data_IF_948819525396
#
_entry.id   IF_948819525396
#
_cell.length_a   1.000
_cell.length_b   1.000
_cell.length_c   1.000
_cell.angle_alpha   90.00
_cell.angle_beta   90.00
_cell.angle_gamma   90.00
#
_symmetry.space_group_name_H-M   'P 1'
#
loop_
_entity.id
_entity.type
_entity.pdbx_description
1 polymer ?
#
# COMPACT_ATOMS: atom_id res chain seq x y z
N UNK A 1 15.71 -57.11 -6.42
CA UNK A 1 15.23 -55.90 -5.89
C UNK A 1 15.88 -54.82 -5.24
N UNK A 2 16.59 -54.90 -4.44
CA UNK A 2 17.28 -54.24 -3.02
C UNK A 2 17.58 -52.97 -4.00
N UNK A 3 18.55 -52.97 -4.89
CA UNK A 3 19.25 -51.92 -5.31
C UNK A 3 18.87 -50.08 -5.47
N UNK A 4 17.34 -50.61 -5.54
CA UNK A 4 16.56 -49.20 -6.04
C UNK A 4 16.14 -48.49 -4.83
N UNK A 5 16.07 -48.94 -3.49
CA UNK A 5 15.61 -47.99 -2.40
C UNK A 5 16.26 -47.49 -1.77
N UNK A 6 18.01 -47.89 -2.41
CA UNK A 6 18.72 -47.60 -1.40
C UNK A 6 19.55 -46.21 -2.60
N UNK A 7 18.90 -46.58 -3.93
CA UNK A 7 19.16 -45.20 -4.57
C UNK A 7 18.38 -44.13 -4.46
N UNK A 8 17.24 -44.30 -4.42
CA UNK A 8 15.69 -43.36 -3.63
C UNK A 8 16.08 -42.66 -2.28
N UNK A 9 16.88 -42.96 -1.63
CA UNK A 9 17.15 -42.43 0.01
C UNK A 9 18.44 -41.89 -0.58
N UNK A 10 19.19 -41.97 -1.18
CA UNK A 10 20.39 -40.96 -1.51
C UNK A 10 20.25 -39.82 -2.45
N UNK A 11 19.57 -39.61 -3.11
CA UNK A 11 18.77 -38.95 -3.94
C UNK A 11 17.65 -37.99 -3.24
N UNK A 12 17.04 -38.56 -2.27
CA UNK A 12 16.43 -37.42 -1.09
C UNK A 12 17.05 -36.69 0.16
N UNK A 13 18.51 -37.28 0.39
CA UNK A 13 18.96 -36.36 0.76
C UNK A 13 19.75 -35.34 0.55
N UNK A 14 19.68 -35.59 -1.00
CA UNK A 14 20.52 -34.08 -2.00
C UNK A 14 19.49 -32.93 -2.27
N UNK A 15 18.02 -33.18 -2.00
CA UNK A 15 17.39 -32.31 -1.88
C UNK A 15 17.15 -31.33 -0.21
N UNK A 16 18.62 -31.74 0.27
CA UNK A 16 18.45 -30.94 1.56
C UNK A 16 18.54 -29.18 1.28
N UNK A 17 17.33 -28.92 1.64
CA UNK A 17 17.10 -27.10 1.95
C UNK A 17 18.38 -26.69 1.80
N UNK A 18 18.61 -25.91 0.26
CA UNK A 18 19.68 -24.98 0.71
C UNK A 18 19.39 -24.29 1.53
N UNK A 19 19.60 -24.32 2.96
CA UNK A 19 19.13 -22.94 3.62
C UNK A 19 19.82 -21.65 3.15
N UNK A 20 19.25 -20.33 2.81
CA UNK A 20 20.06 -19.71 1.92
C UNK A 20 20.03 -18.59 3.16
N UNK A 21 21.19 -18.92 4.02
CA UNK A 21 21.49 -18.40 5.46
C UNK A 21 22.93 -16.84 4.50
N UNK A 22 21.75 -15.80 5.08
CA UNK A 22 22.47 -14.44 4.47
C UNK A 22 23.04 -13.90 5.75
N UNK A 23 23.81 -14.29 5.85
CA UNK A 23 25.22 -13.86 6.96
C UNK A 23 25.72 -12.57 6.94
N UNK A 24 25.01 -11.48 7.04
CA UNK A 24 25.33 -9.83 6.76
C UNK A 24 26.11 -9.42 7.96
N UNK A 25 27.21 -8.88 7.93
CA UNK A 25 27.50 -8.47 9.49
C UNK A 25 28.12 -6.94 9.34
N UNK A 26 27.19 -6.55 9.12
CA UNK A 26 26.83 -5.08 9.10
C UNK A 26 27.48 -3.96 10.28
N UNK A 27 28.46 -3.16 10.18
CA UNK A 27 28.72 -2.33 11.27
C UNK A 27 27.83 -1.18 11.32
N UNK A 28 27.19 -0.98 12.87
CA UNK A 28 25.98 0.07 13.07
C UNK A 28 26.21 1.16 12.67
N UNK A 29 27.29 1.91 12.06
CA UNK A 29 27.35 3.40 11.17
C UNK A 29 26.69 3.05 10.25
N UNK A 30 27.20 1.65 9.65
CA UNK A 30 26.40 1.31 8.32
C UNK A 30 25.10 1.20 8.22
N UNK A 31 24.81 0.47 9.26
CA UNK A 31 23.20 0.34 9.44
C UNK A 31 22.47 1.99 9.45
N UNK A 32 22.93 2.55 10.36
CA UNK A 32 22.58 3.88 10.09
C UNK A 32 22.58 4.74 8.82
N UNK A 33 23.77 4.31 8.33
CA UNK A 33 23.45 5.31 6.84
C UNK A 33 22.32 4.47 5.97
N UNK A 34 21.79 2.85 5.67
CA UNK A 34 21.38 2.41 5.36
C UNK A 34 19.87 3.11 5.75
N UNK A 35 19.73 3.24 7.13
CA UNK A 35 18.56 3.52 7.65
C UNK A 35 18.32 4.99 6.78
N UNK A 36 19.19 6.41 7.42
CA UNK A 36 18.81 7.42 6.54
C UNK A 36 18.53 7.35 5.13
N UNK A 37 19.48 6.78 4.47
CA UNK A 37 18.66 6.72 2.81
C UNK A 37 18.00 6.24 2.86
N UNK A 38 17.13 4.82 3.19
CA UNK A 38 15.70 4.15 3.02
C UNK A 38 14.64 5.38 3.21
N UNK A 39 15.24 5.99 4.59
CA UNK A 39 13.79 7.20 4.72
C UNK A 39 13.90 8.12 3.94
N UNK A 40 14.92 9.21 3.57
CA UNK A 40 15.45 9.67 2.44
C UNK A 40 14.67 9.46 1.58
N UNK A 41 15.01 8.27 0.85
CA UNK A 41 14.11 8.19 0.12
C UNK A 41 12.66 7.49 -0.15
N UNK A 42 12.27 7.35 0.76
CA UNK A 42 10.71 6.89 0.82
C UNK A 42 10.07 8.20 0.97
N UNK A 43 10.77 9.61 1.22
CA UNK A 43 10.34 11.10 0.71
C UNK A 43 10.69 11.54 -0.54
N UNK A 44 11.70 11.59 -1.32
CA UNK A 44 12.55 11.96 -2.53
C UNK A 44 11.43 11.65 -3.41
N UNK A 45 10.82 9.92 -3.38
CA UNK A 45 10.75 9.37 -4.62
C UNK A 45 9.13 9.83 -4.49
N UNK A 46 8.65 9.12 -3.88
CA UNK A 46 6.54 9.76 -4.00
C UNK A 46 6.87 11.47 -4.54
N UNK A 47 7.15 12.40 -4.05
CA UNK A 47 7.67 13.95 -4.09
C UNK A 47 7.89 14.29 -5.87
N UNK A 48 8.99 13.39 -5.79
CA UNK A 48 8.96 13.66 -7.73
C UNK A 48 8.04 12.89 -8.41
N UNK A 49 7.57 11.85 -8.21
CA UNK A 49 6.51 10.84 -8.97
C UNK A 49 5.17 11.56 -9.07
N UNK A 50 4.62 13.06 -7.91
CA UNK A 50 4.00 13.45 -7.81
C UNK A 50 3.72 14.68 -9.01
N UNK A 51 4.66 15.28 -8.51
CA UNK A 51 5.22 16.39 -9.47
C UNK A 51 5.17 16.29 -11.27
N UNK A 52 5.77 14.87 -11.19
CA UNK A 52 5.30 14.49 -12.57
C UNK A 52 4.45 14.26 -12.87
N UNK A 53 3.49 13.81 -12.18
CA UNK A 53 2.52 13.14 -12.24
C UNK A 53 1.09 14.89 -12.63
N UNK A 54 1.46 15.37 -12.08
CA UNK A 54 1.02 16.74 -12.31
C UNK A 54 1.21 17.60 -13.16
N UNK A 55 2.40 17.88 -14.10
CA UNK A 55 3.25 18.09 -15.03
C UNK A 55 2.21 17.56 -16.50
N UNK A 56 1.85 15.85 -16.08
CA UNK A 56 1.33 15.65 -17.69
C UNK A 56 0.21 15.93 -17.15
N UNK A 57 -0.91 15.59 -15.77
CA UNK A 57 -2.16 15.07 -16.03
C UNK A 57 -2.93 16.84 -15.87
N UNK A 58 -2.26 17.53 -14.91
CA UNK A 58 -2.66 19.28 -14.52
C UNK A 58 -3.12 19.34 -13.76
N UNK A 59 -3.61 17.41 -12.98
CA UNK A 59 -4.10 17.76 -12.19
C UNK A 59 -3.68 16.45 -11.14
N UNK A 60 -3.86 17.32 -9.33
CA UNK A 60 -3.42 16.38 -8.31
C UNK A 60 -4.50 14.96 -8.05
N UNK A 61 -3.61 14.14 -8.35
CA UNK A 61 -4.46 12.66 -8.69
C UNK A 61 -3.71 11.73 -7.44
N UNK A 62 -4.23 10.71 -6.90
CA UNK A 62 -3.74 10.01 -6.11
C UNK A 62 -2.90 9.17 -6.58
N UNK A 63 -1.33 8.79 -6.19
CA UNK A 63 -0.45 7.45 -6.81
C UNK A 63 -0.92 6.34 -7.23
N UNK A 64 -1.78 6.12 -5.98
CA UNK A 64 -2.28 4.58 -5.89
C UNK A 64 -4.48 4.45 -6.29
N UNK A 65 -4.45 3.76 -6.24
CA UNK A 65 -5.88 3.65 -6.24
C UNK A 65 -6.94 3.40 -4.95
N UNK A 66 -6.34 3.38 -4.03
CA UNK A 66 -7.20 3.14 -2.66
C UNK A 66 -7.32 4.28 -2.08
N UNK A 67 -6.72 4.56 -1.88
CA UNK A 67 -6.92 6.63 -1.28
C UNK A 67 -8.05 7.07 -2.15
N UNK A 68 -8.14 6.98 -3.30
CA UNK A 68 -9.11 7.75 -4.20
C UNK A 68 -10.48 6.76 -3.58
N UNK A 69 -10.29 5.67 -3.94
CA UNK A 69 -11.62 4.73 -3.50
C UNK A 69 -12.27 5.19 -2.15
N UNK A 70 -11.81 5.36 -1.08
CA UNK A 70 -11.77 5.94 0.52
C UNK A 70 -12.38 7.11 0.26
N UNK A 71 -11.79 7.81 -0.71
CA UNK A 71 -12.33 9.36 -0.55
C UNK A 71 -13.58 9.48 -1.13
N UNK A 72 -13.90 8.72 -2.68
CA UNK A 72 -15.26 8.59 -2.79
C UNK A 72 -16.36 7.99 -2.35
N UNK A 73 -16.09 7.46 -1.79
CA UNK A 73 -17.10 6.59 -0.42
C UNK A 73 -17.12 8.30 0.43
N UNK A 74 -16.11 8.84 1.23
CA UNK A 74 -15.92 9.48 1.94
C UNK A 74 -16.72 10.55 1.61
N UNK A 75 -16.90 11.27 0.02
CA UNK A 75 -17.41 12.39 -0.19
C UNK A 75 -18.98 12.10 -0.41
N UNK A 76 -19.24 10.90 -1.10
CA UNK A 76 -20.55 10.15 -1.16
C UNK A 76 -21.16 10.37 0.31
N UNK A 77 -20.63 9.82 1.16
CA UNK A 77 -20.86 10.37 2.67
C UNK A 77 -21.43 11.45 3.16
N UNK A 78 -20.60 12.14 2.60
CA UNK A 78 -21.02 14.19 3.45
C UNK A 78 -22.03 14.45 2.19
N UNK A 79 -22.05 13.87 0.95
CA UNK A 79 -22.53 15.10 0.09
C UNK A 79 -24.45 14.34 0.05
N UNK A 80 -24.01 12.59 0.04
CA UNK A 80 -25.71 12.22 -0.15
C UNK A 80 -26.30 11.90 1.23
N UNK A 81 -25.51 11.54 2.20
CA UNK A 81 -25.32 10.40 3.55
C UNK A 81 -25.92 8.90 3.17
N UNK A 82 -24.93 8.41 1.80
CA UNK A 82 -24.92 6.95 1.78
C UNK A 82 -23.04 6.81 1.39
N UNK A 83 -23.30 5.46 2.34
CA UNK A 83 -22.17 4.98 2.01
C UNK A 83 -21.91 3.96 0.52
N UNK A 84 -21.69 4.89 -0.83
CA UNK A 84 -21.52 4.35 -1.49
C UNK A 84 -20.20 5.03 -2.57
N UNK A 85 -20.51 3.85 -3.55
CA UNK A 85 -19.54 4.02 -4.50
C UNK A 85 -19.57 5.33 -5.56
N UNK A 86 -20.83 5.17 -6.14
CA UNK A 86 -21.37 6.14 -7.00
C UNK A 86 -22.61 6.18 -6.33
N UNK A 87 -22.72 7.05 -7.14
CA UNK A 87 -24.41 9.03 -6.79
C UNK A 87 -25.38 8.10 -6.84
N UNK A 88 -26.37 8.02 -5.83
CA UNK A 88 -27.84 7.37 -5.53
C UNK A 88 -27.49 6.17 -5.85
N UNK A 89 -26.55 4.94 -5.27
CA UNK A 89 -26.70 3.77 -5.42
C UNK A 89 -26.78 3.42 -3.90
N UNK A 90 -27.43 1.88 -3.81
CA UNK A 90 -27.80 1.97 -2.26
C UNK A 90 -26.04 1.14 -2.32
N UNK A 91 -26.37 0.84 -0.51
CA UNK A 91 -25.05 1.34 0.01
C UNK A 91 -24.07 0.01 -0.14
N UNK A 92 -22.69 0.37 -0.03
CA UNK A 92 -21.73 -0.68 -1.17
C UNK A 92 -21.10 -0.60 -0.27
N UNK A 93 -20.54 -2.23 0.61
CA UNK A 93 -19.04 -2.72 1.61
C UNK A 93 -18.04 -2.07 0.52
N UNK A 94 -17.73 -1.83 -0.36
CA UNK A 94 -16.25 -1.60 -1.08
C UNK A 94 -15.70 -0.90 -0.44
N UNK A 95 -15.55 -0.42 0.53
CA UNK A 95 -14.30 0.58 1.53
C UNK A 95 -13.59 -0.55 2.72
N UNK A 96 -12.87 -1.63 2.17
CA UNK A 96 -11.87 -2.23 3.52
C UNK A 96 -11.71 -1.31 4.68
N UNK A 97 -12.02 -0.23 4.91
CA UNK A 97 -11.42 0.55 6.04
C UNK A 97 -12.52 1.73 6.27
N UNK A 98 -14.02 1.42 6.87
CA UNK A 98 -14.94 1.98 7.02
C UNK A 98 -14.26 3.23 7.84
N UNK A 99 -14.04 3.42 8.94
CA UNK A 99 -13.32 4.44 9.90
C UNK A 99 -12.55 5.33 9.52
N UNK A 100 -11.96 5.31 8.19
CA UNK A 100 -10.97 5.93 7.86
C UNK A 100 -11.69 6.55 6.56
N UNK A 101 -12.94 6.41 6.09
CA UNK A 101 -13.69 7.22 5.53
C UNK A 101 -14.65 7.72 6.10
N UNK A 102 -14.78 7.38 7.18
CA UNK A 102 -15.69 8.22 8.34
C UNK A 102 -15.11 9.91 8.39
N UNK A 103 -13.30 9.50 8.98
CA UNK A 103 -12.43 10.64 9.26
C UNK A 103 -12.41 11.63 7.84
N UNK A 104 -12.71 10.80 6.71
CA UNK A 104 -12.13 11.81 5.74
C UNK A 104 -13.75 12.13 4.74
N UNK A 105 -14.90 11.75 5.62
CA UNK A 105 -16.28 12.33 5.31
C UNK A 105 -16.35 13.43 6.44
N UNK A 106 -15.58 13.49 7.77
CA UNK A 106 -15.77 14.78 8.41
C UNK A 106 -15.06 15.88 7.79
N UNK A 107 -13.54 15.55 7.01
CA UNK A 107 -13.23 16.44 6.35
C UNK A 107 -13.73 16.86 5.31
N UNK A 108 -14.45 16.75 4.97
CA UNK A 108 -15.25 16.83 3.58
C UNK A 108 -16.61 18.03 4.01
N UNK A 109 -17.16 17.74 5.27
CA UNK A 109 -18.28 18.58 5.69
C UNK A 109 -17.59 19.59 6.80
N UNK A 110 -16.50 19.61 7.49
CA UNK A 110 -15.46 20.68 7.53
C UNK A 110 -15.46 21.77 6.31
N UNK A 111 -14.89 21.65 5.20
CA UNK A 111 -14.11 22.33 3.95
C UNK A 111 -15.80 22.92 3.82
N UNK A 112 -16.90 22.15 3.82
CA UNK A 112 -18.22 22.38 2.88
C UNK A 112 -18.65 24.02 3.97
N UNK A 113 -18.63 23.53 5.19
CA UNK A 113 -18.83 24.62 6.01
C UNK A 113 -18.10 25.86 6.00
N UNK A 114 -17.19 26.06 5.80
CA UNK A 114 -15.93 26.98 4.95
C UNK A 114 -15.88 27.62 3.88
N UNK A 115 -17.16 27.37 3.04
CA UNK A 115 -17.46 27.52 1.44
C UNK A 115 -18.86 28.20 1.50
N UNK A 116 -19.52 27.69 1.87
CA UNK A 116 -21.26 28.02 2.21
C UNK A 116 -21.43 29.57 3.73
#
# INVERSE_FOLDING_TARGET
>A
MAKSAKKQVKNKELIKKKDITFNLSINKSAVLIILGVLLTASFILPYYYINYAHSLNQYHSFPLDDPWIHLQFAKNLAEYGSFSYFKNEIVTAGSTSPLYTLILAAGFLLQKMKCG
#
